data_IF_623294012097
#
_entry.id   IF_623294012097
#
_cell.length_a   1.000
_cell.length_b   1.000
_cell.length_c   1.000
_cell.angle_alpha   90.00
_cell.angle_beta   90.00
_cell.angle_gamma   90.00
#
_symmetry.space_group_name_H-M   'P 1'
#
loop_
_entity.id
_entity.type
_entity.pdbx_description
1 polymer ?
#
# COMPACT_ATOMS: atom_id res chain seq x y z
N UNK A 1 -11.55 13.45 5.74
CA UNK A 1 -11.27 13.86 4.78
C UNK A 1 -9.50 13.82 4.38
N UNK A 2 -9.64 13.68 3.24
CA UNK A 2 -7.94 13.44 3.01
C UNK A 2 -7.88 14.55 1.64
N UNK A 3 -6.84 15.43 1.28
CA UNK A 3 -6.97 16.22 0.57
C UNK A 3 -8.49 16.15 -0.58
N UNK A 4 -9.32 16.71 0.01
CA UNK A 4 -10.46 16.32 -0.99
C UNK A 4 -11.28 15.16 -1.04
N UNK A 5 -10.76 14.07 -1.19
CA UNK A 5 -10.85 12.72 -1.18
C UNK A 5 -11.81 12.27 -0.38
N UNK A 6 -12.79 11.91 -0.84
CA UNK A 6 -14.06 11.24 -0.38
C UNK A 6 -13.88 9.98 -0.37
N UNK A 7 -13.96 8.76 0.52
CA UNK A 7 -14.39 7.31 0.28
C UNK A 7 -15.11 6.50 -0.31
N UNK A 8 -15.59 6.13 -1.39
CA UNK A 8 -16.74 5.72 -1.79
C UNK A 8 -16.63 3.94 -1.70
N UNK A 9 -17.07 3.87 -0.83
CA UNK A 9 -16.86 1.95 -0.40
C UNK A 9 -17.51 1.07 -1.32
N UNK A 10 -18.38 1.55 -1.91
CA UNK A 10 -19.04 0.13 -2.97
C UNK A 10 -17.66 0.19 -4.42
N UNK A 11 -17.52 1.78 -4.84
CA UNK A 11 -15.93 1.71 -5.37
C UNK A 11 -14.82 0.60 -4.70
N UNK A 12 -14.57 0.93 -3.68
CA UNK A 12 -13.39 0.53 -2.98
C UNK A 12 -13.50 -0.97 -2.66
N UNK A 13 -14.68 -1.89 -2.60
CA UNK A 13 -14.91 -3.30 -2.51
C UNK A 13 -14.77 -3.57 -4.00
N UNK A 14 -15.58 -3.01 -5.08
CA UNK A 14 -15.63 -3.50 -6.07
C UNK A 14 -13.50 -3.48 -6.14
N UNK A 15 -13.15 -2.95 -6.13
CA UNK A 15 -11.07 -2.79 -6.98
C UNK A 15 -10.89 -3.46 -5.87
N UNK A 16 -10.96 -4.09 -4.77
CA UNK A 16 -10.66 -4.64 -3.65
C UNK A 16 -10.83 -6.16 -4.35
N UNK A 17 -12.20 -6.85 -4.43
CA UNK A 17 -12.35 -7.88 -4.74
C UNK A 17 -11.70 -8.36 -6.24
N UNK A 18 -11.63 -7.19 -6.93
CA UNK A 18 -10.75 -7.24 -8.25
C UNK A 18 -9.14 -7.76 -8.32
N UNK A 19 -8.70 -6.81 -7.25
CA UNK A 19 -7.29 -7.29 -6.87
C UNK A 19 -7.35 -8.75 -6.03
N UNK A 20 -8.41 -9.26 -5.41
CA UNK A 20 -8.29 -10.62 -5.11
C UNK A 20 -8.26 -11.87 -6.06
N UNK A 21 -9.13 -11.28 -7.32
CA UNK A 21 -9.28 -11.89 -8.61
C UNK A 21 -8.03 -12.01 -9.20
N UNK A 22 -7.15 -10.87 -9.18
CA UNK A 22 -6.39 -10.90 -10.54
C UNK A 22 -5.17 -11.41 -9.46
N UNK A 23 -4.67 -11.58 -8.53
CA UNK A 23 -3.50 -12.17 -7.36
C UNK A 23 -3.50 -13.57 -8.17
N UNK A 24 -4.78 -14.53 -8.20
CA UNK A 24 -4.59 -15.76 -8.61
C UNK A 24 -3.76 -15.92 -10.49
N UNK A 25 -4.10 -14.99 -11.00
CA UNK A 25 -3.54 -15.09 -12.19
C UNK A 25 -2.06 -14.23 -12.36
N UNK A 26 -1.99 -13.19 -11.92
CA UNK A 26 -0.54 -12.41 -11.93
C UNK A 26 0.15 -12.24 -10.58
N UNK A 27 1.50 -11.98 -10.51
CA UNK A 27 2.13 -11.48 -9.70
C UNK A 27 1.98 -10.05 -9.50
N UNK A 28 1.74 -9.06 -10.20
CA UNK A 28 1.43 -7.73 -10.12
C UNK A 28 0.09 -7.38 -9.32
N UNK A 29 -0.66 -8.70 -8.68
CA UNK A 29 -1.40 -8.13 -7.64
C UNK A 29 -1.59 -8.67 -6.67
N UNK A 30 -1.54 -8.34 -5.30
CA UNK A 30 -1.26 -8.88 -4.15
C UNK A 30 -1.91 -8.66 -3.12
N UNK A 31 -3.06 -9.16 -2.39
CA UNK A 31 -3.44 -8.49 -1.04
C UNK A 31 -3.31 -9.98 -0.25
N UNK A 32 -2.82 -9.16 1.17
CA UNK A 32 -1.95 -10.36 2.22
C UNK A 32 -2.15 -9.68 3.24
N UNK A 33 -2.79 -11.00 4.41
CA UNK A 33 -3.27 -10.94 5.33
C UNK A 33 -2.27 -11.16 6.64
N UNK A 34 -2.53 -10.40 7.51
CA UNK A 34 -1.58 -10.86 9.06
C UNK A 34 -2.53 -11.31 9.97
N UNK A 35 -2.56 -12.97 10.79
CA UNK A 35 -3.25 -13.58 11.22
C UNK A 35 -2.58 -13.61 12.13
N UNK A 36 -2.87 -13.17 13.66
CA UNK A 36 -2.25 -13.70 15.02
C UNK A 36 -3.22 -14.82 15.71
N UNK A 37 -3.34 -15.64 15.74
CA UNK A 37 -4.08 -17.14 16.65
C UNK A 37 -5.18 -16.72 15.99
N UNK A 38 -5.40 -17.00 14.50
CA UNK A 38 -6.59 -17.36 14.04
C UNK A 38 -7.26 -16.01 13.91
N UNK A 39 -7.09 -14.88 14.10
CA UNK A 39 -7.66 -13.75 13.61
C UNK A 39 -6.84 -12.69 12.83
N UNK A 40 -8.02 -12.16 12.03
CA UNK A 40 -7.07 -11.17 10.74
C UNK A 40 -6.66 -9.87 11.76
N UNK A 41 -5.40 -9.51 11.82
CA UNK A 41 -4.79 -8.15 12.55
C UNK A 41 -4.62 -7.13 11.37
N UNK A 42 -4.58 -7.77 10.20
CA UNK A 42 -4.11 -6.44 9.07
C UNK A 42 -4.20 -6.53 7.85
N UNK A 43 -4.56 -6.13 7.15
CA UNK A 43 -3.98 -6.53 4.94
C UNK A 43 -3.21 -5.22 4.71
N UNK A 44 -2.90 -5.91 3.92
CA UNK A 44 -1.99 -4.90 2.75
C UNK A 44 -2.78 -5.45 1.02
N UNK A 45 -2.63 -4.76 -0.09
CA UNK A 45 -3.56 -4.71 -1.09
C UNK A 45 -2.39 -3.76 -1.69
N UNK A 46 -2.00 -4.29 -2.67
CA UNK A 46 -0.87 -3.61 -3.53
C UNK A 46 -1.18 -4.19 -5.78
N UNK A 47 -0.72 -3.27 -6.34
CA UNK A 47 -0.89 -3.67 -7.55
C UNK A 47 0.33 -2.87 -8.63
N UNK A 48 1.07 -3.77 -9.40
CA UNK A 48 2.45 -2.97 -9.40
C UNK A 48 1.95 -2.04 -11.09
N UNK A 49 2.57 -1.27 -11.42
CA UNK A 49 2.91 -0.75 -12.42
C UNK A 49 4.21 -0.19 -12.98
N UNK A 50 4.13 -0.13 -14.49
CA UNK A 50 5.95 0.14 -15.14
C UNK A 50 6.15 1.25 -14.82
N UNK A 51 7.84 1.64 -14.50
CA UNK A 51 7.98 3.21 -14.66
C UNK A 51 8.48 3.42 -15.95
N UNK A 52 7.66 4.22 -16.78
CA UNK A 52 7.97 3.79 -18.03
C UNK A 52 9.69 4.71 -18.67
N UNK A 53 10.14 5.38 -17.64
CA UNK A 53 11.86 5.49 -17.68
C UNK A 53 12.44 4.41 -17.76
N UNK A 54 12.01 3.57 -16.93
CA UNK A 54 13.09 2.69 -16.57
C UNK A 54 12.48 0.92 -17.31
N UNK A 55 11.47 1.00 -17.63
CA UNK A 55 10.32 -0.08 -17.96
C UNK A 55 11.23 -1.46 -16.77
N UNK A 56 11.17 -1.17 -15.40
CA UNK A 56 10.87 -2.01 -14.75
C UNK A 56 9.45 -1.66 -13.83
N UNK A 57 9.00 -2.25 -13.51
CA UNK A 57 7.68 -2.63 -12.56
C UNK A 57 8.52 -1.99 -11.03
N UNK A 58 7.33 -1.23 -10.46
CA UNK A 58 6.91 -0.83 -8.96
C UNK A 58 5.95 -1.40 -8.17
N UNK A 59 6.23 -1.86 -7.22
CA UNK A 59 4.77 -2.65 -6.52
C UNK A 59 4.03 -1.42 -5.90
N UNK A 60 2.52 -1.00 -6.09
CA UNK A 60 2.51 0.17 -5.12
C UNK A 60 1.60 -0.50 -4.35
N UNK A 61 1.48 0.26 -3.50
CA UNK A 61 0.68 -0.39 -2.03
C UNK A 61 -0.31 0.54 -2.03
N UNK A 62 -1.67 0.10 -1.92
CA UNK A 62 -2.20 0.59 -2.10
C UNK A 62 -3.19 0.79 -0.67
N UNK A 63 -3.30 -0.02 -0.20
CA UNK A 63 -3.68 -0.32 1.39
C UNK A 63 -2.56 -1.03 1.90
N UNK A 64 -2.76 -0.45 3.70
CA UNK A 64 -2.47 -0.88 4.35
C UNK A 64 -3.00 -0.71 5.84
N UNK A 65 -3.96 -1.19 6.48
CA UNK A 65 -4.74 -1.25 7.06
C UNK A 65 -4.39 -2.22 8.32
N UNK A 66 -4.02 -1.29 9.56
CA UNK A 66 -4.26 -2.69 11.06
C UNK A 66 -5.22 -2.63 11.98
N UNK A 67 -5.21 -3.27 12.29
CA UNK A 67 -6.55 -3.40 13.57
C UNK A 67 -5.77 -2.66 14.64
N UNK A 68 -7.08 -1.18 15.09
CA UNK A 68 -6.74 -0.14 15.69
C UNK A 68 -6.74 -0.89 17.46
N UNK A 69 -7.73 -1.75 17.63
CA UNK A 69 -7.43 -2.33 18.54
C UNK A 69 -6.10 -3.50 18.90
N UNK A 70 -5.61 -3.87 18.03
CA UNK A 70 -4.44 -4.95 18.55
C UNK A 70 -3.13 -3.61 18.32
N UNK A 71 -2.68 -2.60 17.86
CA UNK A 71 -1.33 -1.19 17.74
C UNK A 71 -0.14 -2.45 17.55
N UNK A 72 -0.09 -3.03 16.47
CA UNK A 72 1.04 -4.04 16.36
C UNK A 72 1.81 -3.24 15.32
N UNK A 73 2.85 -2.51 15.72
CA UNK A 73 3.93 -2.05 14.91
C UNK A 73 4.27 -3.54 14.08
N UNK A 74 4.67 -4.73 14.44
CA UNK A 74 4.88 -5.80 13.78
C UNK A 74 4.46 -6.00 12.71
N UNK A 75 2.89 -5.92 12.79
CA UNK A 75 1.71 -6.03 11.80
C UNK A 75 2.08 -5.86 10.58
N UNK A 76 2.58 -4.50 10.79
CA UNK A 76 2.82 -3.41 8.93
C UNK A 76 3.95 -4.00 8.68
N UNK A 77 4.97 -4.41 9.29
CA UNK A 77 6.30 -4.75 9.00
C UNK A 77 6.50 -5.99 8.67
N UNK A 78 5.39 -7.21 8.93
CA UNK A 78 5.44 -8.35 8.46
C UNK A 78 4.64 -8.27 7.08
N UNK A 79 3.64 -7.56 6.76
CA UNK A 79 3.40 -7.19 5.81
C UNK A 79 3.85 -6.30 4.96
N UNK A 80 4.73 -5.38 5.06
CA UNK A 80 5.67 -4.60 3.93
C UNK A 80 7.11 -5.75 3.63
N UNK A 81 7.30 -6.66 5.05
CA UNK A 81 8.16 -7.60 4.58
C UNK A 81 7.89 -9.08 3.34
N UNK A 82 6.48 -9.21 3.59
CA UNK A 82 5.94 -10.28 2.99
C UNK A 82 5.83 -9.71 1.61
N UNK A 83 5.47 -8.46 1.25
CA UNK A 83 5.49 -7.70 0.37
C UNK A 83 6.64 -7.55 -0.84
N UNK A 84 7.40 -7.27 0.15
CA UNK A 84 9.00 -6.63 -0.67
C UNK A 84 9.52 -8.06 -1.07
N UNK A 85 9.19 -9.35 -0.27
CA UNK A 85 9.80 -10.82 -0.39
C UNK A 85 9.45 -11.14 -2.37
N UNK A 86 7.75 -10.82 -1.77
CA UNK A 86 6.88 -11.27 -3.70
C UNK A 86 7.25 -10.68 -4.60
N UNK A 87 7.47 -9.35 -4.66
CA UNK A 87 7.84 -7.70 -5.40
C UNK A 87 9.60 -8.39 -6.11
N UNK A 88 10.26 -9.30 -5.12
CA UNK A 88 11.17 -9.30 -5.36
C UNK A 88 11.85 -10.54 -6.06
N UNK A 89 10.60 -11.23 -5.76
CA UNK A 89 10.79 -13.05 -6.32
C UNK A 89 10.03 -12.78 -7.50
N UNK A 90 9.45 -11.77 -8.20
CA UNK A 90 9.19 -11.94 -9.56
C UNK A 90 9.86 -10.62 -10.62
N UNK A 91 10.91 -10.20 -9.60
CA UNK A 91 11.75 -9.46 -10.61
C UNK A 91 11.83 -7.84 -10.24
N UNK A 92 10.91 -7.38 -9.35
CA UNK A 92 10.78 -5.91 -9.14
C UNK A 92 11.69 -5.41 -8.52
N UNK A 93 11.81 -4.43 -8.57
CA UNK A 93 13.10 -3.69 -7.72
C UNK A 93 12.61 -2.70 -6.40
N UNK A 94 11.69 -1.97 -6.87
CA UNK A 94 10.91 -1.16 -5.85
C UNK A 94 9.49 -1.23 -5.61
N UNK A 95 9.18 -0.70 -4.69
CA UNK A 95 8.14 -0.28 -4.10
C UNK A 95 7.68 1.01 -3.41
N UNK A 96 6.33 1.47 -3.94
CA UNK A 96 5.86 3.00 -3.11
C UNK A 96 4.56 2.36 -2.86
N UNK A 97 4.80 3.24 -1.43
CA UNK A 97 3.34 3.95 -0.46
C UNK A 97 3.49 4.88 -0.27
N UNK A 98 1.77 5.20 -0.79
CA UNK A 98 1.38 6.90 0.06
C UNK A 98 0.33 7.06 0.99
N UNK A 99 0.58 8.12 1.49
CA UNK A 99 -0.42 8.20 2.61
C UNK A 99 -1.42 9.11 1.73
N UNK A 100 -2.69 8.98 1.72
CA UNK A 100 -4.04 10.29 1.86
C UNK A 100 -4.09 11.00 2.82
N UNK A 101 -3.74 10.47 4.07
CA UNK A 101 -3.75 11.21 5.12
C UNK A 101 -3.39 12.84 5.39
N UNK A 102 -3.22 13.57 6.74
CA UNK A 102 -2.59 14.68 6.25
C UNK A 102 -1.26 14.47 6.48
N UNK A 103 -0.39 15.66 6.18
CA UNK A 103 1.15 15.93 6.08
C UNK A 103 1.69 15.09 7.19
N UNK A 104 1.28 15.63 8.62
CA UNK A 104 2.10 15.12 9.32
C UNK A 104 1.65 13.60 9.69
N UNK A 105 0.87 12.95 9.45
CA UNK A 105 0.95 11.57 9.23
C UNK A 105 1.37 11.23 7.97
N UNK A 106 1.07 11.25 6.93
CA UNK A 106 2.31 10.87 5.77
C UNK A 106 3.76 10.95 6.02
N UNK A 107 4.29 11.36 6.57
CA UNK A 107 5.48 12.19 7.40
C UNK A 107 6.05 11.09 8.17
N UNK A 108 5.18 10.82 9.32
CA UNK A 108 5.29 10.13 10.42
C UNK A 108 5.31 8.76 10.06
N UNK A 109 4.46 7.63 8.65
CA UNK A 109 4.05 6.78 8.30
C UNK A 109 5.97 6.36 7.60
N UNK A 110 5.82 7.46 6.44
CA UNK A 110 7.17 7.43 5.79
C UNK A 110 8.78 7.00 6.59
N UNK A 111 8.75 8.34 7.78
CA UNK A 111 9.81 7.80 9.43
C UNK A 111 10.05 6.75 9.89
N UNK A 112 8.53 5.58 9.85
CA UNK A 112 8.54 4.64 10.57
C UNK A 112 8.97 3.49 9.66
N UNK A 113 8.32 3.63 7.93
CA UNK A 113 8.92 2.65 7.39
C UNK A 113 10.88 2.69 7.00
N UNK A 114 11.49 3.98 7.26
CA UNK A 114 12.59 4.28 7.02
C UNK A 114 13.57 3.61 7.94
N UNK A 115 12.96 3.28 9.37
CA UNK A 115 13.47 2.79 10.30
C UNK A 115 14.02 0.99 9.88
N UNK A 116 12.89 0.77 9.06
CA UNK A 116 13.39 -1.00 8.80
C UNK A 116 13.67 -0.73 7.28
N UNK A 117 13.35 -0.07 6.66
CA UNK A 117 13.63 -0.49 5.32
C UNK A 117 14.56 0.59 4.21
N UNK A 118 15.23 0.57 3.37
CA UNK A 118 16.06 1.56 2.42
C UNK A 118 15.29 2.05 1.62
N UNK A 119 14.73 3.06 2.14
CA UNK A 119 13.54 3.95 1.19
C UNK A 119 13.86 5.40 1.55
N UNK A 120 12.95 6.65 0.87
CA UNK A 120 13.11 7.91 0.44
C UNK A 120 12.08 8.35 0.73
N UNK A 121 11.67 8.94 1.82
CA UNK A 121 10.49 10.02 1.56
C UNK A 121 9.80 10.81 0.34
N UNK A 122 9.06 10.98 -0.62
CA UNK A 122 8.60 11.66 -1.83
C UNK A 122 8.08 12.12 -1.58
N UNK A 123 7.57 13.35 -1.92
CA UNK A 123 6.50 14.26 -1.99
C UNK A 123 5.88 14.66 -3.05
N UNK A 124 4.60 14.62 -2.98
CA UNK A 124 3.76 14.52 -4.03
C UNK A 124 2.70 15.81 -3.51
N UNK A 125 1.86 16.34 -4.82
CA UNK A 125 0.80 17.31 -4.75
C UNK A 125 0.20 17.45 -5.69
N UNK A 126 -1.17 17.47 -4.87
CA UNK A 126 -2.14 17.27 -5.05
C UNK A 126 -2.84 18.18 -5.53
N UNK A 127 -3.92 18.28 -6.26
CA UNK A 127 -4.73 19.50 -6.23
C UNK A 127 -6.42 18.97 -6.74
N UNK A 128 -7.09 19.99 -6.36
CA UNK A 128 -8.17 19.74 -6.79
C UNK A 128 -9.08 20.49 -7.68
N UNK A 129 -9.39 19.93 -8.62
CA UNK A 129 -10.12 20.85 -10.24
C UNK A 129 -11.29 21.73 -9.33
N UNK A 130 -11.16 22.73 -9.75
CA UNK A 130 -12.37 23.57 -9.45
C UNK A 130 -13.64 23.69 -10.60
N UNK A 131 -14.52 23.68 -10.18
CA UNK A 131 -15.43 23.76 -11.23
C UNK A 131 -16.06 25.31 -11.50
N UNK A 132 -16.07 25.79 -12.70
CA UNK A 132 -16.54 27.36 -12.41
C UNK A 132 -17.89 27.17 -13.15
#
# INVERSE_FOLDING_TARGET
EYFGYKRNEAVWIKYFVGLVEKQKETPHALVIGDYVDGQLRGFLSAESFTNYYTNEYIMDVKDCIVDHDYNNTFTVYRLFDAMIAHTKEYGGKHWRADSIRSEQEAMDYGRFLQRRYNSAIHVSVRGVIQEN
#
